data_IF_295818746309
#
_entry.id   IF_295818746309
#
_cell.length_a   1.000
_cell.length_b   1.000
_cell.length_c   1.000
_cell.angle_alpha   90.00
_cell.angle_beta   90.00
_cell.angle_gamma   90.00
#
_symmetry.space_group_name_H-M   'P 1'
#
loop_
_entity.id
_entity.type
_entity.pdbx_description
1 polymer ?
#
# COMPACT_ATOMS: atom_id res chain seq x y z
N UNK A 1 51.22 36.68 43.91
CA UNK A 1 50.01 36.07 42.91
C UNK A 1 49.80 35.03 43.02
N UNK A 2 48.72 34.50 43.08
CA UNK A 2 48.10 33.29 43.66
C UNK A 2 47.85 32.10 42.30
N UNK A 3 48.79 30.83 42.56
CA UNK A 3 48.32 29.92 41.61
C UNK A 3 46.38 29.53 41.87
N UNK A 4 45.79 28.99 40.90
CA UNK A 4 44.46 28.59 40.94
C UNK A 4 44.36 26.89 41.25
N UNK A 5 43.22 26.32 41.70
CA UNK A 5 43.31 25.35 42.35
C UNK A 5 42.87 24.51 40.99
N UNK A 6 43.24 23.06 41.46
CA UNK A 6 42.79 21.76 40.73
C UNK A 6 41.21 21.11 40.35
N UNK A 7 40.85 20.72 39.62
CA UNK A 7 38.81 20.54 39.34
C UNK A 7 38.96 19.53 40.18
N UNK A 8 37.98 19.59 41.10
CA UNK A 8 37.55 18.24 42.33
C UNK A 8 36.66 17.15 41.31
N UNK A 9 37.48 16.18 41.65
CA UNK A 9 36.63 14.78 41.05
C UNK A 9 35.06 14.45 41.95
N UNK A 10 34.33 14.54 41.11
CA UNK A 10 32.86 13.95 41.67
C UNK A 10 32.77 12.99 42.39
N UNK A 11 32.04 11.98 43.60
CA UNK A 11 31.89 10.90 44.09
C UNK A 11 31.40 10.09 43.02
N UNK A 12 31.48 8.94 43.00
CA UNK A 12 30.99 7.54 42.33
C UNK A 12 29.59 7.19 42.60
N UNK A 13 29.06 7.67 43.61
CA UNK A 13 27.48 7.94 44.06
C UNK A 13 26.78 8.44 42.57
N UNK A 14 27.30 9.99 42.61
CA UNK A 14 26.09 10.22 41.85
C UNK A 14 26.91 10.03 39.83
N UNK A 15 27.36 9.14 39.72
CA UNK A 15 28.03 8.70 38.46
C UNK A 15 26.49 7.83 38.24
N UNK A 16 26.49 6.77 39.69
CA UNK A 16 25.42 5.80 39.37
C UNK A 16 24.10 5.91 39.25
N UNK A 17 23.74 7.17 40.31
CA UNK A 17 22.34 7.59 40.09
C UNK A 17 22.05 8.70 38.80
N UNK A 18 22.84 9.11 37.86
CA UNK A 18 22.84 9.52 36.83
C UNK A 18 22.70 8.46 35.29
N UNK A 19 23.53 7.33 36.00
CA UNK A 19 23.27 5.56 35.10
C UNK A 19 21.77 4.68 35.42
N UNK A 20 21.45 5.30 36.25
CA UNK A 20 20.02 5.07 36.97
C UNK A 20 18.88 5.34 36.34
N UNK A 21 18.74 6.62 36.11
CA UNK A 21 17.91 7.47 35.57
C UNK A 21 17.90 7.96 34.06
N UNK A 22 19.23 7.21 33.60
CA UNK A 22 18.98 6.90 32.18
C UNK A 22 18.62 5.48 31.61
N UNK A 23 18.92 4.83 32.51
CA UNK A 23 18.37 3.37 32.01
C UNK A 23 16.69 3.22 32.12
N UNK A 24 15.97 3.95 32.98
CA UNK A 24 14.52 4.47 33.25
C UNK A 24 13.45 5.37 32.07
N UNK A 25 14.71 5.99 31.25
CA UNK A 25 14.15 6.85 30.23
C UNK A 25 14.60 6.29 29.00
N UNK A 26 14.66 5.36 28.46
CA UNK A 26 14.61 4.38 27.23
C UNK A 26 13.35 4.50 26.83
N UNK A 27 12.46 4.67 26.00
CA UNK A 27 11.43 4.78 25.74
C UNK A 27 11.47 3.62 24.28
N UNK A 28 10.99 2.51 24.24
CA UNK A 28 11.28 1.38 23.39
C UNK A 28 10.89 2.23 22.16
N UNK A 29 12.05 2.26 21.25
CA UNK A 29 12.00 2.62 19.72
C UNK A 29 10.36 1.49 19.32
N UNK A 30 9.51 2.53 18.78
CA UNK A 30 8.47 1.50 18.38
C UNK A 30 8.19 0.79 17.40
N UNK A 31 9.67 0.21 16.87
CA UNK A 31 9.91 -0.41 16.03
C UNK A 31 10.01 -1.89 15.93
N UNK A 32 10.14 -2.46 17.22
CA UNK A 32 10.77 -3.28 17.81
C UNK A 32 9.83 -4.39 18.16
N UNK A 33 8.85 -3.44 18.78
CA UNK A 33 7.59 -4.32 18.78
C UNK A 33 6.55 -4.94 18.00
N UNK A 34 6.55 -4.05 16.73
CA UNK A 34 5.48 -4.19 15.74
C UNK A 34 5.62 -5.58 14.79
N UNK A 35 6.90 -5.95 14.86
CA UNK A 35 7.78 -6.92 14.38
C UNK A 35 7.38 -8.28 15.20
N UNK A 36 7.05 -8.17 15.93
CA UNK A 36 6.51 -9.13 16.93
C UNK A 36 5.46 -10.05 16.82
N UNK A 37 4.47 -9.79 16.13
CA UNK A 37 3.31 -10.20 15.82
C UNK A 37 2.85 -10.38 14.23
N UNK A 38 3.83 -10.91 13.58
CA UNK A 38 3.66 -10.88 12.40
C UNK A 38 2.71 -12.56 12.27
N UNK A 39 2.09 -12.91 11.12
CA UNK A 39 1.06 -14.01 11.51
C UNK A 39 1.79 -15.88 11.43
N UNK A 40 3.20 -15.26 10.73
CA UNK A 40 4.06 -16.80 11.09
C UNK A 40 4.61 -17.15 12.61
N UNK A 41 4.71 -16.17 12.73
CA UNK A 41 5.43 -16.09 14.77
C UNK A 41 3.89 -16.27 15.05
N UNK A 42 2.62 -15.91 15.21
CA UNK A 42 1.57 -16.05 15.65
C UNK A 42 1.03 -17.58 15.54
N UNK A 43 1.02 -17.92 14.41
CA UNK A 43 1.16 -19.32 14.05
C UNK A 43 1.64 -20.33 15.02
N UNK A 44 3.45 -20.08 14.95
CA UNK A 44 4.13 -20.55 16.32
C UNK A 44 3.65 -20.60 17.13
N UNK A 45 3.29 -19.50 18.08
CA UNK A 45 2.90 -19.41 19.11
C UNK A 45 1.24 -20.79 19.59
N UNK A 46 0.28 -19.90 18.52
CA UNK A 46 -0.93 -21.40 18.94
C UNK A 46 -0.67 -22.67 18.56
N UNK A 47 0.47 -22.80 17.60
CA UNK A 47 1.29 -24.44 17.54
C UNK A 47 1.52 -25.11 18.88
N UNK A 48 1.99 -24.52 19.62
CA UNK A 48 2.26 -24.59 21.42
C UNK A 48 1.32 -25.32 22.00
N UNK A 49 -0.20 -24.15 21.98
CA UNK A 49 -1.40 -24.48 22.44
C UNK A 49 -2.56 -25.71 21.82
N UNK A 50 -2.89 -26.89 22.35
CA UNK A 50 -3.40 -27.92 21.34
C UNK A 50 -4.92 -27.14 21.47
N UNK A 51 -5.37 -26.88 21.74
CA UNK A 51 -6.57 -25.98 21.63
C UNK A 51 -6.36 -25.15 20.39
N UNK A 52 -5.89 -23.93 20.48
CA UNK A 52 -5.63 -23.42 19.18
C UNK A 52 -4.81 -24.12 17.40
N UNK A 53 -4.19 -24.67 18.28
CA UNK A 53 -3.10 -25.77 17.26
C UNK A 53 -4.83 -26.42 16.56
N UNK A 54 -5.47 -26.92 16.94
CA UNK A 54 -6.87 -28.18 16.52
C UNK A 54 -7.42 -27.43 15.96
N UNK A 55 -7.85 -25.97 15.99
CA UNK A 55 -8.71 -24.94 15.61
C UNK A 55 -8.44 -24.33 14.31
N UNK A 56 -6.70 -24.21 14.80
CA UNK A 56 -6.30 -23.59 13.03
C UNK A 56 -5.90 -25.04 12.01
N UNK A 57 -5.95 -25.73 12.49
CA UNK A 57 -5.80 -26.83 11.60
C UNK A 57 -7.40 -27.07 10.89
N UNK A 58 -8.57 -27.52 11.86
CA UNK A 58 -10.04 -27.40 11.36
C UNK A 58 -10.37 -26.32 10.48
N UNK A 59 -9.80 -24.54 10.48
CA UNK A 59 -10.01 -24.27 9.83
C UNK A 59 -9.38 -24.10 8.21
N UNK A 60 -7.87 -24.64 8.38
CA UNK A 60 -7.14 -24.93 7.21
C UNK A 60 -7.92 -25.81 6.21
N UNK A 61 -8.76 -26.70 6.85
CA UNK A 61 -9.65 -27.68 6.05
C UNK A 61 -10.57 -27.04 5.56
N UNK A 62 -11.65 -26.41 6.13
CA UNK A 62 -12.54 -25.85 5.55
C UNK A 62 -11.95 -24.54 4.24
N UNK A 63 -10.78 -23.86 4.60
CA UNK A 63 -9.88 -23.35 2.79
C UNK A 63 -10.32 -24.15 1.68
N UNK A 64 -9.64 -25.13 2.30
CA UNK A 64 -9.50 -26.15 1.10
C UNK A 64 -10.73 -26.94 -0.05
N UNK A 65 -11.77 -26.49 1.31
CA UNK A 65 -12.84 -27.40 0.68
C UNK A 65 -13.76 -26.18 0.05
N UNK A 66 -13.63 -25.17 0.15
CA UNK A 66 -14.23 -23.58 -0.32
C UNK A 66 -13.36 -23.37 -1.57
N UNK A 67 -12.49 -23.94 -2.18
CA UNK A 67 -12.49 -24.01 -3.74
C UNK A 67 -13.14 -23.97 -4.93
N UNK A 68 -14.51 -24.09 -4.54
CA UNK A 68 -15.24 -23.56 -5.74
C UNK A 68 -16.28 -22.61 -4.78
N UNK A 69 -15.91 -21.27 -5.91
CA UNK A 69 -15.89 -20.11 -5.32
C UNK A 69 -17.93 -19.85 -6.06
N UNK A 70 -18.90 -20.09 -5.39
CA UNK A 70 -19.90 -19.73 -5.54
C UNK A 70 -20.48 -18.41 -5.30
N UNK A 71 -21.24 -17.87 -6.30
CA UNK A 71 -21.54 -16.25 -6.01
C UNK A 71 -21.88 -15.75 -4.58
N UNK A 72 -21.22 -14.71 -4.48
CA UNK A 72 -21.91 -13.60 -3.25
C UNK A 72 -22.81 -14.07 -2.38
N UNK A 73 -24.31 -14.70 -2.66
CA UNK A 73 -25.00 -15.00 -2.08
C UNK A 73 -25.04 -15.89 -1.19
N UNK A 74 -24.73 -17.61 -1.19
CA UNK A 74 -24.70 -18.33 -0.04
C UNK A 74 -23.10 -18.83 -0.16
N UNK A 75 -22.33 -18.41 0.08
CA UNK A 75 -21.29 -19.04 1.40
C UNK A 75 -21.96 -19.59 2.97
N UNK A 76 -22.50 -20.77 2.45
CA UNK A 76 -23.07 -22.09 3.37
C UNK A 76 -21.94 -22.69 3.77
N UNK A 77 -21.00 -21.84 4.73
CA UNK A 77 -19.59 -22.53 5.39
C UNK A 77 -20.22 -23.33 6.39
N UNK A 78 -19.54 -24.77 6.80
CA UNK A 78 -20.21 -26.01 7.70
C UNK A 78 -20.14 -24.79 9.10
N UNK A 79 -20.74 -24.84 9.72
CA UNK A 79 -21.03 -24.52 10.79
C UNK A 79 -19.86 -24.84 11.98
N UNK A 80 -19.66 -26.03 11.64
CA UNK A 80 -18.10 -26.34 12.24
C UNK A 80 -16.71 -25.50 11.76
N UNK A 81 -16.86 -25.37 10.94
CA UNK A 81 -15.72 -24.16 10.74
C UNK A 81 -15.51 -23.07 11.52
N UNK A 82 -16.96 -22.02 11.74
CA UNK A 82 -17.68 -20.50 12.70
C UNK A 82 -17.11 -21.46 13.71
N UNK A 83 -17.07 -22.56 14.79
CA UNK A 83 -17.38 -23.18 15.42
C UNK A 83 -15.60 -23.05 16.04
N UNK A 84 -14.48 -23.27 15.00
CA UNK A 84 -12.90 -23.32 15.04
C UNK A 84 -12.63 -21.79 14.72
N UNK A 85 -13.06 -20.86 14.13
CA UNK A 85 -13.03 -19.49 14.08
C UNK A 85 -12.82 -18.31 15.26
N UNK A 86 -14.53 -19.30 16.07
CA UNK A 86 -14.48 -18.52 17.29
C UNK A 86 -13.31 -19.04 18.67
N UNK A 87 -12.96 -20.47 18.22
CA UNK A 87 -12.23 -20.55 18.88
C UNK A 87 -10.45 -19.90 18.76
N UNK A 88 -10.78 -19.19 17.52
CA UNK A 88 -9.38 -18.64 17.35
C UNK A 88 -9.40 -17.13 17.68
N UNK A 89 -10.43 -16.46 17.88
CA UNK A 89 -10.92 -15.37 18.32
C UNK A 89 -9.99 -13.97 19.21
N UNK A 90 -9.71 -15.41 20.14
CA UNK A 90 -8.97 -14.95 21.23
C UNK A 90 -7.45 -15.10 21.52
N UNK A 91 -7.00 -15.95 19.97
CA UNK A 91 -5.82 -15.67 19.94
C UNK A 91 -5.03 -14.42 18.72
N UNK A 92 -3.53 -14.48 19.46
CA UNK A 92 -2.82 -14.17 18.96
C UNK A 92 -2.76 -13.92 17.24
N UNK A 93 -3.44 -15.10 16.73
CA UNK A 93 -3.64 -15.23 14.92
C UNK A 93 -4.72 -14.50 14.40
N UNK A 94 -5.66 -13.45 15.29
CA UNK A 94 -6.90 -12.60 15.01
C UNK A 94 -6.17 -11.38 14.56
N UNK A 95 -5.09 -11.07 15.44
CA UNK A 95 -4.31 -10.02 15.19
C UNK A 95 -3.41 -9.43 14.61
N UNK A 96 -2.83 -10.71 13.79
CA UNK A 96 -1.60 -11.04 12.84
C UNK A 96 -1.74 -9.91 11.96
N UNK A 97 -0.85 -9.32 11.64
CA UNK A 97 -0.19 -8.57 9.66
C UNK A 97 1.03 -9.34 9.58
N UNK A 98 0.77 -8.77 7.93
CA UNK A 98 1.99 -9.23 6.96
C UNK A 98 2.44 -7.80 6.99
N UNK A 99 3.94 -8.00 6.72
CA UNK A 99 4.47 -7.47 5.68
C UNK A 99 5.07 -7.34 4.42
N UNK A 100 5.06 -5.99 3.67
CA UNK A 100 5.31 -5.71 1.96
C UNK A 100 6.87 -6.29 2.11
N UNK A 101 7.26 -6.90 0.95
CA UNK A 101 8.89 -7.51 1.19
C UNK A 101 9.35 -8.45 2.22
N UNK A 102 8.53 -8.75 2.54
CA UNK A 102 9.35 -9.69 4.05
C UNK A 102 9.51 -11.18 2.79
N UNK A 103 10.32 -11.62 3.83
CA UNK A 103 11.23 -13.39 3.45
C UNK A 103 10.42 -14.26 2.78
N UNK A 104 9.53 -14.72 3.71
CA UNK A 104 7.99 -15.52 3.36
C UNK A 104 6.72 -15.14 3.46
N UNK A 105 6.77 -13.83 2.20
CA UNK A 105 5.76 -13.56 2.41
C UNK A 105 4.35 -14.22 1.91
N UNK A 106 4.27 -15.05 1.02
CA UNK A 106 2.96 -16.01 0.93
C UNK A 106 2.72 -16.65 2.00
N UNK A 107 3.91 -17.59 2.73
CA UNK A 107 3.50 -18.18 3.84
C UNK A 107 2.96 -17.09 5.21
N UNK A 108 3.10 -16.16 5.29
CA UNK A 108 2.14 -15.11 6.54
C UNK A 108 0.88 -14.87 5.86
N UNK A 109 0.59 -14.89 4.83
CA UNK A 109 -0.35 -14.51 3.82
C UNK A 109 -1.80 -15.93 3.97
N UNK A 110 -0.89 -16.47 3.71
CA UNK A 110 -1.48 -18.08 3.75
C UNK A 110 -2.11 -18.29 5.34
N UNK A 111 -1.35 -18.01 6.16
CA UNK A 111 -1.81 -17.92 7.79
C UNK A 111 -2.87 -16.73 7.61
N UNK A 112 -2.31 -15.45 7.44
CA UNK A 112 -3.84 -14.42 7.24
C UNK A 112 -5.22 -14.50 7.00
N UNK A 113 -5.15 -15.54 5.71
CA UNK A 113 -6.06 -15.80 4.93
C UNK A 113 -6.60 -17.33 5.58
N UNK A 114 -6.37 -17.91 5.99
CA UNK A 114 -6.98 -19.06 6.78
C UNK A 114 -7.68 -18.23 7.97
N UNK A 115 -7.04 -17.27 8.87
CA UNK A 115 -7.64 -16.65 9.89
C UNK A 115 -8.50 -15.53 9.87
N UNK A 116 -8.28 -14.92 8.43
CA UNK A 116 -9.51 -14.23 8.19
C UNK A 116 -10.94 -14.25 7.33
N UNK A 117 -10.56 -16.00 7.24
CA UNK A 117 -11.84 -16.38 6.57
C UNK A 117 -12.93 -16.48 7.44
N UNK A 118 -12.41 -16.94 9.03
CA UNK A 118 -13.26 -16.77 9.96
C UNK A 118 -13.89 -15.69 10.38
N UNK A 119 -13.43 -14.35 9.83
CA UNK A 119 -14.15 -13.05 10.44
C UNK A 119 -15.51 -12.71 8.75
N UNK A 120 -14.71 -13.29 7.89
CA UNK A 120 -16.42 -13.05 6.49
C UNK A 120 -17.79 -14.11 7.17
N UNK A 121 -17.46 -14.83 8.03
CA UNK A 121 -18.61 -15.70 8.40
C UNK A 121 -19.35 -14.87 9.61
N UNK A 122 -19.59 -13.98 9.90
CA UNK A 122 -20.40 -13.14 10.44
C UNK A 122 -21.07 -11.48 10.60
N UNK A 123 -20.22 -10.67 9.86
CA UNK A 123 -20.60 -9.87 9.36
C UNK A 123 -20.45 -9.46 7.67
N UNK A 124 -20.97 -8.79 6.95
CA UNK A 124 -20.38 -7.76 5.85
C UNK A 124 -19.39 -6.94 5.93
N UNK A 125 -18.21 -7.27 6.70
CA UNK A 125 -17.40 -6.64 6.93
C UNK A 125 -16.28 -7.23 5.79
N UNK A 126 -16.27 -6.06 4.89
CA UNK A 126 -14.88 -5.78 3.75
C UNK A 126 -13.85 -6.37 3.89
N UNK A 127 -12.79 -7.40 3.20
CA UNK A 127 -12.12 -7.65 3.66
C UNK A 127 -11.14 -6.74 3.91
N UNK A 128 -10.39 -6.55 5.40
CA UNK A 128 -9.08 -6.11 5.51
C UNK A 128 -8.07 -6.30 5.11
N UNK A 129 -7.30 -5.27 4.74
CA UNK A 129 -5.84 -5.56 3.99
C UNK A 129 -4.93 -5.99 5.10
N UNK A 130 -4.09 -7.73 4.54
CA UNK A 130 -3.39 -7.90 5.12
C UNK A 130 -2.14 -7.39 5.43
N UNK A 131 -1.89 -6.00 5.38
CA UNK A 131 -0.49 -5.39 5.17
C UNK A 131 -0.48 -4.19 5.98
N UNK A 132 0.63 -4.41 7.20
CA UNK A 132 0.67 -3.43 7.94
C UNK A 132 1.09 -1.63 7.17
N UNK A 133 0.82 -0.94 7.04
CA UNK A 133 0.82 0.12 6.12
C UNK A 133 2.47 0.77 7.30
N UNK A 134 3.71 0.35 6.87
CA UNK A 134 4.59 0.95 7.23
C UNK A 134 4.62 2.86 7.42
N UNK A 135 4.63 3.05 8.20
CA UNK A 135 4.86 4.62 8.13
C UNK A 135 5.83 5.73 7.79
N UNK A 136 6.63 4.67 6.96
CA UNK A 136 7.81 5.35 7.05
C UNK A 136 7.70 6.20 5.61
N UNK A 137 6.90 7.34 5.25
CA UNK A 137 6.71 8.71 4.43
C UNK A 137 8.18 8.61 4.23
N UNK A 138 8.94 8.22 3.36
CA UNK A 138 10.00 8.61 2.62
C UNK A 138 10.19 9.70 1.67
N UNK A 139 10.56 10.27 1.96
CA UNK A 139 10.24 11.60 0.60
C UNK A 139 10.41 10.41 -0.79
N UNK A 140 9.93 11.43 -1.73
CA UNK A 140 9.83 11.22 -2.88
C UNK A 140 10.97 11.88 -3.86
N UNK A 141 12.14 11.16 -3.81
CA UNK A 141 13.28 11.65 -4.21
C UNK A 141 13.88 10.88 -5.31
N UNK A 142 14.13 11.26 -6.41
CA UNK A 142 14.95 11.07 -7.73
C UNK A 142 15.93 11.98 -7.97
N UNK A 143 17.07 11.15 -8.05
CA UNK A 143 18.43 11.79 -8.51
C UNK A 143 18.54 11.78 -9.97
N UNK A 144 18.70 13.42 -10.22
CA UNK A 144 18.27 14.18 -11.21
C UNK A 144 19.67 14.89 -11.42
N UNK A 145 20.45 14.46 -11.15
CA UNK A 145 22.24 15.36 -10.82
C UNK A 145 22.61 14.98 -12.86
N UNK A 146 22.42 13.54 -13.40
CA UNK A 146 22.96 13.16 -14.62
C UNK A 146 21.44 13.52 -15.41
N UNK A 147 20.44 14.28 -15.73
CA UNK A 147 19.76 14.75 -16.48
C UNK A 147 20.71 14.97 -17.79
N UNK A 148 22.10 15.62 -17.87
CA UNK A 148 22.81 16.01 -18.39
C UNK A 148 22.77 14.84 -20.06
N UNK A 149 22.99 13.90 -19.36
CA UNK A 149 23.61 12.39 -20.14
C UNK A 149 22.01 12.34 -20.68
N UNK A 150 20.78 12.77 -20.53
CA UNK A 150 19.50 12.76 -21.46
C UNK A 150 19.58 13.63 -22.80
N UNK A 151 18.73 12.83 -23.58
CA UNK A 151 18.97 13.36 -24.98
C UNK A 151 18.04 14.26 -24.89
N UNK A 152 18.37 15.89 -25.61
CA UNK A 152 17.16 17.01 -25.21
C UNK A 152 15.52 16.44 -25.82
N UNK A 153 15.69 15.94 -27.26
CA UNK A 153 14.49 15.70 -27.87
C UNK A 153 14.04 14.72 -27.21
N UNK A 154 14.14 13.72 -25.99
CA UNK A 154 13.64 12.44 -25.89
C UNK A 154 12.31 12.93 -25.57
N UNK A 155 11.18 12.15 -25.17
CA UNK A 155 10.09 11.79 -24.19
C UNK A 155 10.41 12.01 -23.39
N UNK A 156 9.29 11.77 -22.28
CA UNK A 156 9.57 11.66 -20.75
C UNK A 156 9.27 10.34 -20.55
N UNK A 157 8.35 9.58 -21.06
CA UNK A 157 8.37 8.14 -20.92
C UNK A 157 10.33 7.45 -20.88
N UNK A 158 11.01 8.22 -22.01
CA UNK A 158 12.29 7.74 -22.37
C UNK A 158 13.19 8.74 -21.79
N UNK A 159 12.80 9.66 -21.09
CA UNK A 159 13.90 10.22 -20.03
C UNK A 159 13.52 9.19 -18.52
N UNK A 160 12.33 8.82 -18.16
CA UNK A 160 12.37 8.10 -16.74
C UNK A 160 13.11 6.46 -16.87
N UNK A 161 12.90 5.98 -18.16
CA UNK A 161 13.91 5.22 -18.84
C UNK A 161 14.87 5.34 -18.54
N UNK A 162 15.85 6.30 -18.91
CA UNK A 162 17.04 6.51 -18.82
C UNK A 162 17.55 6.71 -17.46
N UNK A 163 16.88 7.22 -16.81
CA UNK A 163 17.05 7.73 -15.22
C UNK A 163 16.97 6.24 -14.47
N UNK A 164 16.34 5.09 -14.91
CA UNK A 164 16.37 3.78 -14.45
C UNK A 164 17.31 3.03 -15.02
N UNK A 165 17.60 3.20 -15.99
CA UNK A 165 19.13 2.96 -16.79
C UNK A 165 20.17 3.28 -16.22
N UNK A 166 20.57 4.81 -15.56
CA UNK A 166 21.62 4.96 -14.43
C UNK A 166 21.47 4.82 -13.41
N UNK A 167 20.68 4.06 -13.00
CA UNK A 167 20.48 3.29 -11.30
C UNK A 167 20.36 2.04 -11.54
N UNK A 168 22.02 1.62 -11.08
CA UNK A 168 22.26 0.40 -11.30
C UNK A 168 21.22 -0.90 -10.70
N UNK A 169 20.53 -0.95 -9.31
CA UNK A 169 19.60 -1.66 -8.79
C UNK A 169 18.20 -1.62 -9.71
N UNK A 170 17.96 -0.45 -10.36
CA UNK A 170 16.85 -0.52 -11.41
C UNK A 170 17.00 -1.34 -12.35
N UNK A 171 18.00 -0.36 -12.99
CA UNK A 171 18.56 -1.29 -14.36
C UNK A 171 18.62 -2.87 -14.53
N UNK A 172 19.21 -3.37 -13.47
CA UNK A 172 19.35 -4.81 -13.53
C UNK A 172 17.91 -5.51 -13.37
N UNK A 173 16.88 -4.79 -12.26
CA UNK A 173 15.84 -5.32 -12.16
C UNK A 173 14.69 -5.28 -13.36
N UNK A 174 15.42 -4.41 -14.23
CA UNK A 174 14.47 -3.50 -15.73
C UNK A 174 15.15 -4.89 -16.77
N UNK A 175 16.22 -4.91 -16.86
CA UNK A 175 16.87 -5.98 -17.31
C UNK A 175 16.05 -7.34 -17.18
N UNK A 176 16.43 -7.54 -16.31
CA UNK A 176 15.95 -8.83 -15.73
C UNK A 176 14.08 -9.18 -15.93
N UNK A 177 13.22 -8.45 -15.88
CA UNK A 177 12.02 -8.63 -16.26
C UNK A 177 12.05 -7.88 -18.25
N UNK A 178 12.29 -7.50 -18.77
CA UNK A 178 12.87 -7.27 -19.76
C UNK A 178 13.17 -8.49 -20.59
N UNK A 179 14.44 -9.11 -19.90
CA UNK A 179 14.63 -10.60 -20.76
C UNK A 179 13.67 -11.72 -20.51
N UNK A 180 13.45 -12.14 -19.30
CA UNK A 180 11.86 -13.17 -18.67
C UNK A 180 10.76 -12.62 -19.47
N UNK A 181 10.04 -11.25 -19.53
CA UNK A 181 8.94 -11.27 -20.86
C UNK A 181 9.21 -11.16 -22.42
N UNK A 182 10.65 -11.06 -22.71
CA UNK A 182 10.61 -10.93 -24.55
C UNK A 182 10.99 -11.83 -25.34
N UNK A 183 10.39 -12.08 -26.45
CA UNK A 183 10.83 -13.48 -27.61
C UNK A 183 9.65 -14.31 -27.57
N UNK A 184 9.50 -15.25 -28.82
CA UNK A 184 8.04 -15.43 -29.40
C UNK A 184 7.90 -16.48 -28.20
N UNK A 185 8.43 -17.13 -27.56
CA UNK A 185 8.46 -18.25 -26.39
C UNK A 185 8.46 -17.72 -24.99
N UNK A 186 7.54 -16.67 -24.91
CA UNK A 186 7.46 -16.22 -23.40
C UNK A 186 6.77 -17.04 -22.56
N UNK A 187 7.54 -17.13 -21.04
CA UNK A 187 6.93 -18.09 -20.21
C UNK A 187 6.55 -16.90 -19.36
N UNK A 188 4.99 -16.81 -19.40
CA UNK A 188 3.75 -15.94 -18.63
C UNK A 188 4.04 -15.56 -17.27
N UNK A 189 4.55 -16.88 -16.58
CA UNK A 189 4.41 -17.06 -15.32
C UNK A 189 5.96 -16.10 -14.65
N UNK A 190 6.87 -16.66 -15.28
CA UNK A 190 8.38 -16.37 -15.30
C UNK A 190 8.76 -14.82 -15.31
N UNK A 191 7.65 -14.33 -16.45
CA UNK A 191 7.34 -12.82 -17.03
C UNK A 191 6.55 -12.39 -15.91
N UNK A 192 5.52 -12.56 -15.43
CA UNK A 192 4.59 -12.24 -14.31
C UNK A 192 5.56 -11.87 -12.41
N UNK A 193 6.48 -12.93 -12.50
CA UNK A 193 7.20 -12.66 -11.37
C UNK A 193 8.37 -12.14 -11.55
N UNK A 194 9.17 -12.07 -12.83
CA UNK A 194 9.98 -10.93 -12.47
C UNK A 194 9.49 -9.29 -12.85
N UNK A 195 8.01 -9.15 -13.08
CA UNK A 195 7.53 -8.25 -12.95
C UNK A 195 7.11 -7.45 -11.51
N UNK A 196 6.66 -8.69 -10.90
CA UNK A 196 6.40 -8.57 -9.05
C UNK A 196 7.57 -7.89 -8.74
N UNK A 197 8.75 -8.87 -8.95
CA UNK A 197 9.96 -8.85 -8.35
C UNK A 197 10.51 -6.88 -8.61
N UNK A 198 10.18 -6.71 -10.03
CA UNK A 198 10.52 -4.97 -10.17
C UNK A 198 9.66 -4.09 -9.40
N UNK A 199 8.72 -3.82 -9.57
CA UNK A 199 7.55 -2.88 -9.17
C UNK A 199 7.82 -3.09 -6.99
N UNK A 200 8.28 -4.43 -6.66
CA UNK A 200 8.53 -4.56 -5.15
C UNK A 200 9.62 -3.83 -5.02
N UNK A 201 10.62 -4.13 -5.62
CA UNK A 201 11.85 -3.92 -5.07
C UNK A 201 13.00 -2.63 -5.94
N UNK A 202 12.27 -2.37 -7.04
CA UNK A 202 12.81 -1.03 -7.26
C UNK A 202 12.37 0.70 -5.86
N UNK A 203 12.91 1.12 -6.23
CA UNK A 203 12.74 2.14 -5.61
C UNK A 203 11.20 2.93 -6.20
N UNK A 204 10.18 3.66 -5.20
CA UNK A 204 8.98 4.45 -5.55
C UNK A 204 9.25 5.35 -6.65
N UNK A 205 10.01 6.15 -6.67
CA UNK A 205 10.46 7.06 -7.58
C UNK A 205 10.35 6.79 -9.16
N UNK A 206 11.54 5.53 -9.13
CA UNK A 206 12.00 5.00 -10.80
C UNK A 206 10.73 4.06 -11.11
N UNK A 207 10.26 3.42 -10.52
CA UNK A 207 8.96 2.32 -10.72
C UNK A 207 7.75 3.45 -11.04
N UNK A 208 7.52 4.34 -10.08
CA UNK A 208 6.52 5.44 -10.44
C UNK A 208 6.89 5.84 -11.98
N UNK A 209 7.64 6.48 -12.43
CA UNK A 209 8.25 7.37 -13.16
C UNK A 209 8.33 6.27 -14.58
N UNK A 210 8.84 5.80 -14.42
CA UNK A 210 8.86 4.45 -15.68
C UNK A 210 7.63 4.17 -16.28
N UNK A 211 6.50 3.60 -14.72
CA UNK A 211 4.86 3.63 -15.57
C UNK A 211 4.18 4.41 -15.83
N UNK A 212 4.23 5.45 -15.09
CA UNK A 212 3.17 6.70 -14.78
C UNK A 212 3.76 8.03 -15.58
N UNK A 213 4.45 7.70 -16.58
CA UNK A 213 5.15 8.83 -17.29
C UNK A 213 4.17 9.98 -18.16
N UNK A 214 4.12 11.01 -18.09
CA UNK A 214 3.30 11.99 -18.48
C UNK A 214 3.73 11.85 -20.36
N UNK A 215 2.32 11.86 -21.34
CA UNK A 215 2.86 12.00 -22.60
C UNK A 215 2.11 13.46 -23.39
N UNK A 216 2.17 13.67 -24.11
CA UNK A 216 1.56 14.49 -25.00
C UNK A 216 0.16 13.88 -26.00
N UNK A 217 -0.75 14.11 -26.14
CA UNK A 217 -1.71 13.34 -26.89
C UNK A 217 -0.95 12.92 -28.05
N UNK A 218 -0.34 14.18 -28.43
CA UNK A 218 -0.18 14.00 -30.00
C UNK A 218 1.17 13.17 -30.20
N UNK A 219 1.43 12.86 -29.09
CA UNK A 219 2.49 11.78 -28.76
C UNK A 219 2.83 10.01 -29.15
N UNK A 220 1.91 9.81 -29.62
CA UNK A 220 2.02 8.00 -30.00
C UNK A 220 2.88 7.26 -29.50
N UNK A 221 4.42 7.94 -29.98
CA UNK A 221 5.42 7.08 -29.63
C UNK A 221 6.03 6.87 -27.90
N UNK A 222 5.64 7.96 -27.47
CA UNK A 222 5.30 8.09 -25.54
C UNK A 222 4.65 7.18 -25.09
N UNK A 223 3.09 7.39 -25.38
CA UNK A 223 2.08 6.48 -25.42
C UNK A 223 2.26 5.01 -25.54
N UNK A 224 2.98 4.82 -26.53
CA UNK A 224 3.23 3.02 -27.10
C UNK A 224 4.54 3.05 -26.38
N UNK A 225 5.47 3.51 -25.74
CA UNK A 225 5.96 3.04 -24.78
C UNK A 225 6.07 2.98 -23.39
N UNK A 226 5.20 3.65 -22.50
CA UNK A 226 4.21 3.40 -21.58
C UNK A 226 3.03 2.56 -21.72
N UNK A 227 2.29 2.33 -22.48
CA UNK A 227 1.56 0.72 -22.69
C UNK A 227 2.55 -0.61 -22.80
N UNK A 228 3.52 -0.18 -23.19
CA UNK A 228 4.41 -1.58 -23.54
C UNK A 228 5.74 -1.59 -22.20
N UNK A 229 5.59 -0.57 -21.06
CA UNK A 229 6.45 -0.54 -19.74
C UNK A 229 6.48 -1.93 -19.17
N UNK A 230 5.34 -2.74 -19.62
CA UNK A 230 5.18 -4.26 -18.67
C UNK A 230 5.28 -5.59 -19.76
N UNK A 231 5.49 -5.28 -20.95
CA UNK A 231 5.19 -6.10 -21.66
C UNK A 231 3.94 -7.06 -21.99
N UNK A 232 3.06 -6.17 -22.46
CA UNK A 232 1.39 -6.37 -22.12
C UNK A 232 1.39 -7.95 -23.29
N UNK A 233 2.01 -7.91 -24.29
CA UNK A 233 2.56 -9.29 -25.21
C UNK A 233 2.34 -10.43 -24.73
N UNK A 234 3.60 -10.44 -23.66
CA UNK A 234 3.16 -11.95 -22.46
C UNK A 234 2.69 -11.51 -21.15
N UNK A 235 2.56 -10.47 -20.61
CA UNK A 235 1.85 -10.08 -19.45
C UNK A 235 0.91 -10.51 -19.43
N UNK A 236 0.14 -10.07 -19.86
CA UNK A 236 -1.49 -9.72 -20.68
C UNK A 236 -1.92 -11.10 -21.26
N UNK A 237 -2.92 -11.60 -20.74
CA UNK A 237 -3.64 -13.13 -21.56
C UNK A 237 -4.03 -12.83 -22.43
N UNK A 238 -3.57 -13.59 -23.27
CA UNK A 238 -3.68 -13.89 -25.26
C UNK A 238 -4.84 -13.40 -25.78
N UNK A 239 -5.89 -13.48 -24.95
CA UNK A 239 -7.47 -13.20 -25.00
C UNK A 239 -7.94 -12.66 -24.35
N UNK A 240 -9.60 -12.19 -24.19
CA UNK A 240 -10.00 -11.39 -23.09
C UNK A 240 -10.95 -12.36 -22.41
N UNK A 241 -10.71 -12.85 -21.19
CA UNK A 241 -11.19 -14.27 -19.99
C UNK A 241 -12.70 -13.12 -19.97
N UNK A 242 -13.03 -13.66 -19.22
CA UNK A 242 -14.28 -12.73 -18.47
C UNK A 242 -13.64 -12.42 -17.28
N UNK A 243 -13.95 -11.14 -16.42
CA UNK A 243 -13.25 -10.92 -15.82
C UNK A 243 -14.01 -11.27 -14.41
N UNK A 244 -15.05 -11.80 -14.01
CA UNK A 244 -14.76 -12.91 -12.66
C UNK A 244 -13.99 -13.87 -12.25
N UNK A 245 -14.06 -14.33 -13.75
CA UNK A 245 -13.04 -16.02 -13.68
C UNK A 245 -11.55 -15.00 -13.37
N UNK A 246 -11.09 -13.64 -14.23
CA UNK A 246 -9.76 -13.41 -13.53
C UNK A 246 -9.58 -13.12 -12.36
N UNK A 247 -11.13 -12.88 -11.43
CA UNK A 247 -11.03 -12.26 -10.33
C UNK A 247 -10.86 -13.57 -9.56
N UNK A 248 -11.65 -14.74 -9.79
CA UNK A 248 -11.21 -16.12 -9.01
C UNK A 248 -9.99 -16.39 -8.88
N UNK A 249 -9.98 -16.52 -10.03
CA UNK A 249 -8.09 -17.35 -10.23
C UNK A 249 -7.18 -15.88 -8.80
N UNK A 250 -7.10 -15.19 -9.08
CA UNK A 250 -7.05 -13.68 -8.10
C UNK A 250 -7.03 -14.30 -6.67
N UNK A 251 -8.59 -14.32 -6.27
CA UNK A 251 -8.67 -14.96 -5.12
C UNK A 251 -8.15 -15.85 -4.27
N UNK A 252 -7.96 -17.01 -5.87
CA UNK A 252 -7.12 -18.48 -5.12
C UNK A 252 -5.64 -18.26 -4.42
N UNK A 253 -5.21 -17.43 -5.34
CA UNK A 253 -3.32 -16.79 -4.83
C UNK A 253 -3.13 -16.19 -3.73
N UNK A 254 -3.06 -16.02 -2.49
CA UNK A 254 -3.23 -15.52 -1.33
C UNK A 254 -2.34 -14.55 -1.63
N UNK A 255 -1.28 -13.94 -2.32
CA UNK A 255 -0.75 -12.75 -2.98
C UNK A 255 -1.54 -11.43 -4.21
N UNK A 256 -2.21 -12.20 -4.78
CA UNK A 256 -3.26 -11.65 -5.58
C UNK A 256 -4.51 -10.98 -4.74
N UNK A 257 -4.91 -11.65 -4.10
CA UNK A 257 -5.86 -11.70 -3.18
C UNK A 257 -5.63 -10.57 -2.18
N UNK A 258 -4.27 -10.03 -1.92
CA UNK A 258 -4.31 -8.98 -0.93
C UNK A 258 -3.86 -7.92 -1.57
N UNK A 259 -3.31 -8.07 -2.67
CA UNK A 259 -3.02 -6.93 -3.52
C UNK A 259 -4.22 -6.34 -4.25
N UNK A 260 -5.22 -7.16 -4.10
CA UNK A 260 -6.51 -6.34 -5.10
C UNK A 260 -7.34 -6.01 -4.00
N UNK A 261 -7.11 -6.47 -2.72
CA UNK A 261 -7.70 -5.72 -1.47
C UNK A 261 -7.39 -4.80 -1.27
N UNK A 262 -6.04 -4.48 -0.82
CA UNK A 262 -5.10 -3.07 -1.01
C UNK A 262 -5.81 -2.22 -2.10
N UNK A 263 -6.31 -2.88 -3.08
CA UNK A 263 -6.45 -1.48 -4.24
C UNK A 263 -8.19 -1.38 -4.11
N UNK A 264 -8.87 -2.28 -3.47
CA UNK A 264 -10.52 -1.79 -3.64
C UNK A 264 -10.40 -0.61 -2.17
N UNK A 265 -9.38 -1.04 -0.81
CA UNK A 265 -9.37 0.10 0.20
C UNK A 265 -8.90 0.90 -0.08
N UNK A 266 -7.21 1.49 -0.60
CA UNK A 266 -6.93 2.60 -1.60
C UNK A 266 -7.33 3.12 -2.15
N UNK A 267 -7.88 2.81 -3.50
CA UNK A 267 -8.83 3.40 -4.72
C UNK A 267 -9.71 3.60 -4.38
N UNK A 268 -11.10 3.14 -3.05
CA UNK A 268 -12.26 3.29 -2.98
C UNK A 268 -12.61 4.12 -3.63
N UNK A 269 -13.41 4.85 -4.68
CA UNK A 269 -13.74 6.28 -4.63
C UNK A 269 -14.53 7.49 -3.90
N UNK A 270 -14.64 8.15 -2.93
CA UNK A 270 -15.72 8.71 -1.81
C UNK A 270 -16.18 9.63 -2.52
N UNK A 271 -16.03 9.76 -3.92
CA UNK A 271 -16.59 10.85 -4.63
C UNK A 271 -16.40 11.03 -5.85
N UNK A 272 -17.54 11.66 -6.91
CA UNK A 272 -17.05 11.66 -8.33
C UNK A 272 -16.05 13.19 -8.44
N UNK A 273 -15.37 13.51 -7.74
CA UNK A 273 -14.43 14.50 -8.05
C UNK A 273 -13.41 14.06 -8.17
N UNK A 274 -12.86 12.60 -7.47
CA UNK A 274 -11.31 11.77 -7.44
C UNK A 274 -10.79 11.90 -5.64
N UNK A 275 -11.75 11.85 -4.85
CA UNK A 275 -11.14 11.98 -3.51
C UNK A 275 -11.31 10.86 -3.18
N UNK A 276 -9.83 9.68 -2.78
CA UNK A 276 -10.08 8.36 -2.35
C UNK A 276 -10.23 8.28 -1.08
N UNK A 277 -10.67 6.96 -1.39
CA UNK A 277 -11.33 6.29 0.73
C UNK A 277 -9.81 6.95 1.72
N UNK A 278 -8.38 6.65 1.01
CA UNK A 278 -7.43 7.04 1.86
C UNK A 278 -6.86 8.49 1.17
N UNK A 279 -5.48 8.16 0.59
CA UNK A 279 -4.25 9.10 -0.09
C UNK A 279 -3.79 8.34 -1.48
N UNK A 280 -3.99 9.52 -2.84
CA UNK A 280 -3.61 9.19 -3.66
C UNK A 280 -2.29 8.17 -3.76
N UNK A 281 -1.07 8.49 -2.84
CA UNK A 281 -0.09 7.90 -2.86
C UNK A 281 -0.03 6.83 -2.70
N UNK A 282 -1.06 6.19 -1.90
CA UNK A 282 -1.44 4.99 -1.26
C UNK A 282 -2.21 3.90 -2.57
N UNK A 283 -3.20 4.98 -2.98
CA UNK A 283 -3.82 4.00 -4.18
C UNK A 283 -2.73 3.94 -5.40
N UNK A 284 -2.44 4.35 -5.83
CA UNK A 284 -1.02 4.52 -6.62
C UNK A 284 -0.36 3.10 -6.21
N UNK A 285 0.57 3.08 -4.89
CA UNK A 285 1.09 1.75 -4.74
C UNK A 285 0.45 0.45 -4.90
N UNK A 286 -1.18 0.75 -4.55
CA UNK A 286 -1.91 -0.39 -4.54
C UNK A 286 -2.37 -0.59 -5.75
N UNK A 287 -2.37 -0.03 -7.02
CA UNK A 287 -2.45 -0.23 -8.02
C UNK A 287 -1.36 -0.92 -9.27
N UNK A 288 -0.11 -0.19 -8.51
CA UNK A 288 0.87 -0.77 -9.07
C UNK A 288 1.12 -2.19 -8.23
N UNK A 289 0.78 -2.10 -7.40
CA UNK A 289 1.01 -3.89 -6.46
C UNK A 289 -0.01 -4.57 -6.96
N UNK A 290 -0.72 -4.72 -7.91
CA UNK A 290 -1.62 -5.43 -9.00
C UNK A 290 -0.22 -5.64 -10.65
N UNK A 291 0.88 -5.19 -10.50
CA UNK A 291 1.38 -5.75 -11.98
C UNK A 291 2.23 -7.26 -11.24
N UNK A 292 2.26 -7.63 -12.31
CA UNK A 292 2.78 -9.33 -12.14
C UNK A 292 1.67 -10.42 -11.11
N UNK A 293 0.72 -9.33 -11.12
CA UNK A 293 -0.10 -10.67 -10.58
C UNK A 293 -1.41 -11.19 -11.68
N UNK A 294 -2.19 -12.00 -11.50
CA UNK A 294 -3.53 -12.10 -12.65
C UNK A 294 -4.32 -11.06 -13.07
N UNK A 295 -4.74 -10.21 -11.77
CA UNK A 295 -5.17 -9.07 -12.36
C UNK A 295 -4.17 -7.74 -12.69
N UNK A 296 -3.37 -8.32 -13.79
CA UNK A 296 -2.62 -6.82 -13.98
C UNK A 296 -3.45 -5.85 -14.88
N UNK A 297 -3.27 -5.05 -14.52
CA UNK A 297 -3.89 -3.88 -14.99
C UNK A 297 -2.48 -3.13 -16.31
N UNK A 298 -3.26 -2.48 -17.48
CA UNK A 298 -2.38 -1.70 -18.41
C UNK A 298 -3.67 -0.66 -19.25
N UNK A 299 -2.91 0.27 -19.56
CA UNK A 299 -2.95 1.50 -20.57
C UNK A 299 -3.81 0.97 -21.51
N UNK A 300 -5.10 1.14 -21.95
CA UNK A 300 -5.71 0.79 -22.83
C UNK A 300 -5.41 1.20 -24.19
N UNK A 301 -4.97 2.19 -24.15
CA UNK A 301 -4.68 2.92 -25.39
C UNK A 301 -3.74 4.01 -25.40
N UNK A 302 -3.02 4.46 -26.24
CA UNK A 302 -1.28 4.75 -26.43
C UNK A 302 -1.65 6.57 -26.92
N UNK A 303 -2.98 7.06 -26.27
CA UNK A 303 -3.42 8.56 -26.75
C UNK A 303 -4.00 9.09 -25.65
N UNK A 304 -4.61 8.59 -24.77
CA UNK A 304 -5.24 8.56 -23.18
C UNK A 304 -4.46 8.08 -21.93
N UNK A 305 -4.70 8.13 -20.96
CA UNK A 305 -4.37 7.56 -19.50
C UNK A 305 -5.17 6.62 -19.18
N UNK A 306 -6.27 6.23 -19.96
CA UNK A 306 -7.49 5.63 -19.45
C UNK A 306 -6.55 3.76 -18.99
N UNK A 307 -7.36 3.02 -18.16
CA UNK A 307 -6.72 2.04 -17.51
C UNK A 307 -7.36 1.03 -17.38
N UNK A 308 -7.40 -0.40 -17.61
CA UNK A 308 -8.12 -1.34 -17.32
C UNK A 308 -7.65 -2.96 -17.23
N UNK A 309 -8.34 -3.87 -16.64
CA UNK A 309 -7.74 -5.05 -16.82
C UNK A 309 -7.94 -5.46 -18.00
N UNK A 310 -7.41 -6.80 -18.38
CA UNK A 310 -7.15 -7.34 -20.22
C UNK A 310 -8.20 -8.40 -19.52
N UNK A 311 -10.07 -8.17 -19.66
CA UNK A 311 -10.80 -9.24 -19.74
C UNK A 311 -12.12 -8.21 -20.10
N UNK A 312 -13.63 -9.31 -20.24
CA UNK A 312 -14.58 -8.90 -20.66
C UNK A 312 -15.48 -8.79 -19.48
N UNK A 313 -16.86 -8.98 -19.59
CA UNK A 313 -17.56 -9.32 -18.79
C UNK A 313 -19.19 -10.15 -19.91
N UNK A 314 -18.66 -10.48 -20.84
CA UNK A 314 -19.26 -11.44 -22.25
C UNK A 314 -19.19 -12.52 -21.23
N UNK A 315 -20.67 -13.52 -21.43
CA UNK A 315 -20.69 -14.53 -20.80
C UNK A 315 -20.61 -14.78 -18.95
N UNK A 316 -21.07 -13.02 -18.59
CA UNK A 316 -21.17 -13.48 -17.23
C UNK A 316 -22.72 -13.90 -16.69
N UNK A 317 -23.94 -13.68 -17.29
CA UNK A 317 -24.96 -14.13 -17.18
C UNK A 317 -25.51 -13.01 -16.03
N UNK A 318 -25.97 -13.96 -14.84
CA UNK A 318 -27.00 -13.26 -14.05
C UNK A 318 -25.79 -12.54 -12.89
N UNK A 319 -24.96 -12.41 -13.34
CA UNK A 319 -23.47 -11.49 -12.54
C UNK A 319 -23.18 -10.56 -13.46
N UNK A 320 -23.94 -10.08 -14.54
CA UNK A 320 -23.74 -9.02 -15.50
C UNK A 320 -22.80 -7.96 -14.57
N UNK A 321 -24.32 -7.36 -13.56
CA UNK A 321 -23.85 -6.41 -13.23
C UNK A 321 -22.30 -6.12 -12.26
N UNK A 322 -22.44 -6.98 -11.69
CA UNK A 322 -20.95 -7.36 -10.76
C UNK A 322 -19.79 -7.23 -11.39
N UNK A 323 -19.77 -7.78 -12.23
CA UNK A 323 -18.59 -7.76 -13.60
C UNK A 323 -18.01 -6.78 -14.04
N UNK A 324 -19.60 -5.61 -14.39
CA UNK A 324 -19.58 -4.32 -15.12
C UNK A 324 -18.67 -3.55 -13.64
N UNK A 325 -19.57 -3.59 -12.47
CA UNK A 325 -18.84 -2.80 -11.36
C UNK A 325 -17.29 -3.22 -10.99
N UNK A 326 -16.78 -4.34 -11.19
CA UNK A 326 -15.37 -4.75 -11.21
C UNK A 326 -14.92 -3.88 -12.24
N UNK A 327 -15.02 -4.31 -13.42
CA UNK A 327 -14.68 -3.38 -14.79
C UNK A 327 -14.13 -1.88 -14.57
N UNK A 328 -15.31 -0.98 -14.05
CA UNK A 328 -15.39 -0.09 -13.48
C UNK A 328 -14.40 0.70 -12.79
N UNK A 329 -14.64 -0.57 -11.48
CA UNK A 329 -13.25 -0.13 -10.97
C UNK A 329 -12.22 0.40 -11.01
N UNK A 330 -12.02 -0.13 -12.11
CA UNK A 330 -10.29 0.31 -12.62
C UNK A 330 -10.71 1.10 -14.30
N UNK A 331 -11.55 0.93 -14.82
CA UNK A 331 -11.80 1.84 -16.01
C UNK A 331 -12.54 3.08 -16.31
N UNK A 332 -13.41 3.56 -14.74
CA UNK A 332 -14.51 4.47 -14.81
C UNK A 332 -14.01 4.94 -13.32
N UNK A 333 -12.97 4.69 -12.63
CA UNK A 333 -12.66 5.01 -11.00
C UNK A 333 -12.30 6.26 -10.67
N UNK A 334 -12.92 7.29 -10.44
CA UNK A 334 -12.59 9.25 -10.10
C UNK A 334 -11.01 8.99 -9.69
N UNK A 335 -10.91 8.25 -8.44
CA UNK A 335 -10.23 8.39 -7.56
C UNK A 335 -8.65 8.05 -8.04
N UNK A 336 -8.66 6.76 -9.21
CA UNK A 336 -7.51 6.28 -9.58
C UNK A 336 -7.03 7.16 -10.88
N UNK A 337 -8.21 7.55 -11.39
CA UNK A 337 -7.82 8.56 -12.57
C UNK A 337 -7.32 9.47 -12.18
N UNK A 338 -8.39 10.34 -11.04
CA UNK A 338 -6.97 11.29 -10.75
C UNK A 338 -6.16 11.81 -10.37
N UNK A 339 -5.75 10.29 -9.14
CA UNK A 339 -4.22 9.97 -8.73
C UNK A 339 -3.02 9.87 -9.63
N UNK A 340 -3.33 9.07 -10.95
CA UNK A 340 -2.63 9.03 -12.03
C UNK A 340 -2.25 10.56 -12.43
N UNK A 341 -3.29 11.29 -12.76
CA UNK A 341 -3.96 12.91 -13.65
C UNK A 341 -1.84 13.33 -12.56
N UNK A 342 -2.72 13.50 -11.37
CA UNK A 342 -1.76 14.14 -10.36
C UNK A 342 -0.36 13.54 -10.24
N UNK A 343 -0.01 12.66 -10.58
CA UNK A 343 1.42 11.99 -10.31
C UNK A 343 1.96 12.42 -11.96
N UNK A 344 1.10 11.93 -12.67
CA UNK A 344 1.81 12.48 -13.82
C UNK A 344 2.47 14.50 -14.43
N UNK A 345 1.41 15.17 -13.61
CA UNK A 345 1.63 16.30 -13.68
C UNK A 345 2.52 16.78 -12.56
N UNK A 346 2.96 16.19 -11.85
CA UNK A 346 4.26 15.92 -10.69
C UNK A 346 5.12 15.79 -11.89
N UNK A 347 4.77 14.49 -12.22
CA UNK A 347 6.28 14.14 -13.13
C UNK A 347 6.51 15.09 -14.28
N UNK A 348 5.88 16.02 -14.91
CA UNK A 348 5.91 17.14 -15.83
C UNK A 348 6.36 18.01 -15.53
N UNK A 349 6.33 18.85 -14.52
CA UNK A 349 7.20 19.60 -13.52
C UNK A 349 8.67 19.29 -13.18
N UNK A 350 8.56 18.06 -12.32
CA UNK A 350 10.33 17.60 -12.08
C UNK A 350 11.30 17.91 -13.93
N UNK A 351 10.65 17.99 -14.65
CA UNK A 351 11.81 17.99 -16.34
C UNK A 351 11.73 19.36 -16.96
N UNK A 352 10.58 20.04 -16.48
CA UNK A 352 10.38 21.72 -16.66
C UNK A 352 10.91 22.69 -16.05
N UNK A 353 11.02 22.51 -14.91
CA UNK A 353 12.81 23.21 -13.84
C UNK A 353 13.95 22.93 -14.55
N UNK A 354 14.39 24.55 -14.87
CA UNK A 354 15.56 24.53 -14.89
C UNK A 354 16.64 24.77 -13.42
N UNK A 355 17.50 23.71 -13.02
CA UNK A 355 18.09 23.74 -11.93
C UNK A 355 19.02 24.35 -11.99
N UNK A 356 18.13 25.69 -11.16
CA UNK A 356 18.64 26.60 -10.25
C UNK A 356 18.39 26.64 -8.69
N UNK A 357 19.28 26.13 -7.80
CA UNK A 357 19.08 25.49 -6.46
C UNK A 357 17.36 25.96 -5.90
N UNK A 358 16.51 24.67 -5.78
CA UNK A 358 15.30 24.89 -5.10
C UNK A 358 14.98 24.10 -4.02
N UNK A 359 15.48 23.77 -2.76
CA UNK A 359 14.49 22.89 -1.73
C UNK A 359 13.26 23.04 -1.96
N UNK A 360 12.58 22.29 -2.65
CA UNK A 360 10.92 22.49 -2.61
C UNK A 360 10.47 22.28 -1.25
N UNK A 361 9.72 23.44 -0.51
CA UNK A 361 8.54 23.36 0.45
C UNK A 361 7.30 22.34 -0.18
N UNK A 362 7.41 21.27 0.38
CA UNK A 362 6.44 20.70 0.74
C UNK A 362 4.81 21.09 1.58
N UNK A 363 3.44 21.85 0.79
CA UNK A 363 2.78 22.87 1.44
C UNK A 363 2.42 21.53 2.12
N UNK A 364 2.44 21.79 3.41
CA UNK A 364 1.41 21.44 5.01
C UNK A 364 0.22 22.53 4.40
N UNK A 365 -0.28 21.22 4.33
CA UNK A 365 -2.06 21.99 4.31
C UNK A 365 -2.24 21.71 5.89
N UNK A 366 -2.13 23.17 6.56
CA UNK A 366 -2.75 23.10 8.30
C UNK A 366 -4.11 22.86 8.29
N UNK A 367 -4.36 21.73 8.56
CA UNK A 367 -5.64 21.24 8.86
C UNK A 367 -6.20 21.75 10.31
N UNK A 368 -7.08 23.60 9.95
CA UNK A 368 -7.78 24.17 10.78
C UNK A 368 -9.08 23.80 10.87
N UNK A 369 -9.70 22.41 11.65
CA UNK A 369 -10.41 22.11 12.09
C UNK A 369 -10.50 22.30 13.63
N UNK A 370 -11.75 23.37 14.08
CA UNK A 370 -11.66 23.79 15.29
C UNK A 370 -12.52 22.57 16.04
N UNK A 371 -11.92 21.42 16.82
CA UNK A 371 -12.21 20.56 17.46
C UNK A 371 -12.76 21.55 18.56
N UNK A 372 -13.91 21.61 19.08
CA UNK A 372 -14.43 21.77 20.72
C UNK A 372 -14.08 20.91 21.44
N UNK A 373 -13.08 20.92 22.64
CA UNK A 373 -12.45 19.89 23.40
C UNK A 373 -13.79 19.80 24.35
N UNK A 374 -14.29 18.96 25.12
CA UNK A 374 -15.54 18.41 25.62
C UNK A 374 -14.57 18.65 27.63
N UNK A 375 -14.37 19.50 27.85
CA UNK A 375 -14.14 19.48 29.54
C UNK A 375 -14.38 18.29 30.41
N UNK A 376 -14.06 17.53 31.52
CA UNK A 376 -14.54 17.08 32.36
C UNK A 376 -14.66 17.45 33.70
N UNK A 377 -16.46 17.78 34.38
CA UNK A 377 -17.07 18.19 35.06
C UNK A 377 -15.68 17.87 36.27
N UNK A 378 -15.60 19.08 37.24
CA UNK A 378 -14.96 19.05 38.31
C UNK A 378 -16.22 20.24 39.38
N UNK A 379 -16.49 19.18 40.42
CA UNK A 379 -17.86 20.26 41.16
C UNK A 379 -16.90 20.60 41.80
N UNK A 380 -16.84 22.56 42.39
CA UNK A 380 -16.60 22.83 42.94
C UNK A 380 -17.44 24.44 43.34
N UNK A 381 -18.11 23.92 44.25
CA UNK A 381 -19.33 24.89 44.85
C UNK A 381 -18.40 25.87 45.47
N UNK A 382 -18.64 27.31 44.92
CA UNK A 382 -18.47 28.40 45.66
C UNK A 382 -19.91 29.68 45.17
N UNK A 383 -20.70 30.27 46.12
CA UNK A 383 -21.54 31.10 46.20
C UNK A 383 -21.34 32.67 45.78
N UNK A 384 -22.78 32.80 45.35
CA UNK A 384 -22.70 34.01 45.15
C UNK A 384 -22.90 35.38 45.74
N UNK A 385 -22.21 36.90 45.89
CA UNK A 385 -23.57 37.60 45.90
C UNK A 385 -22.26 38.70 44.72
N UNK A 386 -23.55 39.65 44.32
CA UNK A 386 -23.81 41.17 44.35
C UNK A 386 -22.81 41.85 43.40
N UNK A 387 -23.61 42.65 42.42
CA UNK A 387 -22.82 43.92 41.50
C UNK A 387 -22.58 45.03 42.07
N UNK A 388 -21.94 45.88 41.53
CA UNK A 388 -22.25 47.53 41.57
C UNK A 388 -21.16 48.13 40.68
N UNK A 389 -21.05 48.59 39.90
CA UNK A 389 -21.49 49.86 39.26
C UNK A 389 -20.72 50.89 39.53
N UNK A 390 -20.45 51.55 38.21
CA UNK A 390 -19.78 53.08 38.26
C UNK A 390 -18.97 53.68 38.64
N UNK A 391 -17.43 53.88 38.02
CA UNK A 391 -17.35 55.07 37.48
C UNK A 391 -16.14 55.25 37.32
N UNK A 392 -15.68 55.77 35.86
CA UNK A 392 -15.39 56.64 35.54
C UNK A 392 -14.01 57.30 35.97
N UNK A 393 -12.81 57.04 35.51
CA UNK A 393 -11.93 58.27 35.13
C UNK A 393 -11.54 59.38 35.74
N UNK A 394 -10.16 59.09 35.98
CA UNK A 394 -9.50 60.84 36.17
C UNK A 394 -8.08 60.56 36.57
N UNK A 395 -6.83 59.96 35.65
CA UNK A 395 -5.83 61.25 35.66
C UNK A 395 -4.91 60.23 35.15
#
# INVERSE_FOLDING_TARGET
MARPPNPRTLPPALLLLMLVSLRLRADPLPTEGRLMNNCIQARRKCQVDPICSAAYHHLNSCTSSVSTPLPAQELLVPEECREAAQHLRNSSLMSCTCHRRMKNQVACLEVYWTVHLARSLGDFELDVSPYEDAVTRKPWKMDLSKLNMLKPDSDLCLKFAMLCTLNDKCDRLRKAYGEACSGSRCQRPTCLRQLRAFFEKASEPHSQGLLLCPCAPADQGCGQRRRNTIAPSCALPSGAPNCLELRRICISDPLCRSRLVDFQTHCHPLDILGTCATEHSRCLRAYMGLIGTAMTPNFVSNVNTSVALSCTCRGSGNLQDECEQLEESFSHNPCLMEAIAAKMRFHSQLFSQDWEDSTFPVMERQNKNPALRPQPWVSSLFFCTLPLILFLSLW
#
